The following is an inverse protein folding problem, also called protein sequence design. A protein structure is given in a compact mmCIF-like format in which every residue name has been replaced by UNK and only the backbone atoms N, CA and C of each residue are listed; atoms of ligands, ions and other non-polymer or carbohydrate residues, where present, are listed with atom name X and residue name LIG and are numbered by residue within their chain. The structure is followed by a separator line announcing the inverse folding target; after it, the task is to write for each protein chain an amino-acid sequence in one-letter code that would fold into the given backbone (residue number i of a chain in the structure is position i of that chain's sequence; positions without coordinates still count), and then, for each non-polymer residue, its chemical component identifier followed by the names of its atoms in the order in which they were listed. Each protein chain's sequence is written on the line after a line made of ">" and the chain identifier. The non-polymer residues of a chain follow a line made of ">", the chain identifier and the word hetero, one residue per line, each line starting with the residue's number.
data_IF_510522935771
#
_entry.id   IF_510522935771
#
_cell.length_a   1.000
_cell.length_b   1.000
_cell.length_c   1.000
_cell.angle_alpha   90.00
_cell.angle_beta   90.00
_cell.angle_gamma   90.00
#
_symmetry.space_group_name_H-M   'P 1'
#
loop_
_entity.id
_entity.type
_entity.pdbx_description
1 polymer ?
#
# COMPACT_ATOMS: atom_id res chain seq x y z
N UNK A 1 -15.73 5.13 -31.19
CA UNK A 1 -15.83 4.16 -29.91
C UNK A 1 -14.36 4.08 -29.09
N UNK A 2 -14.68 4.74 -28.03
CA UNK A 2 -13.11 5.01 -27.15
C UNK A 2 -12.85 3.87 -26.13
N UNK A 3 -11.92 3.09 -26.13
CA UNK A 3 -11.23 2.46 -25.32
C UNK A 3 -11.52 2.69 -23.94
N UNK A 4 -11.97 1.97 -23.03
CA UNK A 4 -12.21 2.01 -21.40
C UNK A 4 -10.58 1.30 -21.29
N UNK A 5 -9.34 2.12 -20.87
CA UNK A 5 -8.63 2.31 -20.52
C UNK A 5 -8.77 1.49 -18.39
N UNK A 6 -8.72 -0.12 -18.83
CA UNK A 6 -8.65 -0.74 -17.64
C UNK A 6 -7.93 -0.20 -16.32
N UNK A 7 -8.36 0.51 -15.90
CA UNK A 7 -7.97 0.66 -14.57
C UNK A 7 -6.81 -0.71 -13.65
N UNK A 8 -6.33 -1.66 -13.70
CA UNK A 8 -5.67 -2.79 -13.43
C UNK A 8 -4.50 -2.48 -12.52
N UNK A 9 -4.19 -1.93 -11.32
CA UNK A 9 -3.29 -1.68 -10.69
C UNK A 9 -2.98 -1.67 -9.26
N UNK A 10 -3.85 -2.92 -8.84
CA UNK A 10 -3.92 -3.19 -7.61
C UNK A 10 -2.07 -4.02 -7.24
N UNK A 11 -1.41 -3.75 -6.50
CA UNK A 11 -0.46 -4.47 -6.36
C UNK A 11 0.02 -4.45 -4.60
N UNK A 12 0.44 -5.82 -4.36
CA UNK A 12 0.04 -5.95 -2.65
C UNK A 12 1.54 -6.30 -2.22
N UNK A 13 1.90 -5.60 -0.82
CA UNK A 13 2.95 -5.76 0.20
C UNK A 13 2.55 -6.42 0.92
N UNK A 14 3.24 -7.57 1.25
CA UNK A 14 3.29 -8.72 2.39
C UNK A 14 4.29 -8.73 3.67
N UNK A 15 3.02 -9.28 4.77
CA UNK A 15 4.03 -8.99 6.02
C UNK A 15 3.35 -10.40 6.58
N UNK A 16 4.66 -10.76 6.72
CA UNK A 16 4.06 -12.64 7.40
C UNK A 16 4.32 -12.47 8.62
N UNK A 17 2.61 -12.78 9.51
CA UNK A 17 2.41 -13.23 10.46
C UNK A 17 2.61 -14.42 11.34
N UNK A 18 3.44 -14.34 11.79
CA UNK A 18 3.89 -15.86 12.40
C UNK A 18 2.73 -16.49 13.19
N UNK A 19 1.94 -17.52 13.35
CA UNK A 19 0.93 -17.89 14.36
C UNK A 19 1.79 -19.45 14.40
N UNK A 20 1.04 -19.57 15.49
CA UNK A 20 2.16 -20.70 16.35
C UNK A 20 0.82 -21.24 15.77
N UNK A 21 1.70 -23.28 15.61
CA UNK A 21 0.74 -24.02 14.99
C UNK A 21 -0.16 -24.72 16.13
N UNK A 22 -1.71 -24.91 15.79
CA UNK A 22 -2.50 -26.09 16.24
C UNK A 22 -2.92 -26.68 14.92
N UNK A 23 -2.86 -28.35 14.64
CA UNK A 23 -3.78 -28.69 13.80
C UNK A 23 -5.06 -29.21 14.70
N UNK A 24 -6.03 -29.65 13.73
CA UNK A 24 -6.21 -30.78 12.59
C UNK A 24 -7.16 -30.20 11.50
N UNK A 25 -6.67 -31.20 10.65
CA UNK A 25 -7.75 -32.12 9.00
C UNK A 25 -8.08 -30.62 8.59
N UNK A 26 -7.88 -31.32 7.13
CA UNK A 26 -8.26 -31.21 5.60
C UNK A 26 -8.59 -29.85 5.11
N UNK A 27 -7.70 -29.31 3.88
CA UNK A 27 -8.27 -28.35 3.36
C UNK A 27 -7.62 -27.03 3.89
N UNK A 28 -7.04 -26.74 5.16
CA UNK A 28 -6.31 -25.66 5.32
C UNK A 28 -5.25 -25.44 4.32
N UNK A 29 -5.12 -24.87 3.51
CA UNK A 29 -4.93 -23.89 2.40
C UNK A 29 -4.04 -23.49 3.56
N UNK A 30 -2.05 -23.07 4.33
CA UNK A 30 -1.47 -22.20 4.58
C UNK A 30 -1.93 -21.12 4.67
N UNK A 31 -2.48 -20.35 5.97
CA UNK A 31 -2.75 -18.99 5.71
C UNK A 31 -2.09 -18.21 4.76
N UNK A 32 -2.03 -17.63 3.84
CA UNK A 32 -1.68 -16.90 3.01
C UNK A 32 -1.24 -15.31 3.99
N UNK A 33 -0.26 -15.31 3.74
CA UNK A 33 0.38 -13.88 4.21
C UNK A 33 -0.58 -13.17 4.02
N UNK A 34 -1.09 -12.56 5.41
CA UNK A 34 -2.03 -11.79 5.23
C UNK A 34 -1.63 -10.20 4.40
N UNK A 35 -1.90 -10.65 2.99
CA UNK A 35 -2.24 -8.99 2.02
C UNK A 35 -2.30 -7.69 2.18
N UNK A 36 -1.48 -7.27 2.83
CA UNK A 36 -2.34 -5.88 2.91
C UNK A 36 -2.35 -5.20 1.98
N UNK A 37 -3.89 -4.57 1.43
CA UNK A 37 -4.16 -4.05 0.22
C UNK A 37 -3.66 -2.74 0.14
N UNK A 38 -2.48 -2.34 -0.03
CA UNK A 38 -1.60 -1.05 -0.41
C UNK A 38 -1.32 -0.61 -1.93
N UNK A 39 -2.70 -0.16 -2.45
CA UNK A 39 -1.96 0.00 -3.59
C UNK A 39 -0.74 1.57 -3.11
N UNK A 40 -0.13 0.95 -4.37
CA UNK A 40 0.95 1.35 -4.59
C UNK A 40 1.14 2.95 -5.49
N UNK A 41 1.89 4.23 -5.14
CA UNK A 41 1.33 5.27 -6.08
C UNK A 41 2.14 4.82 -7.71
N UNK A 42 1.06 5.23 -8.63
CA UNK A 42 1.32 4.82 -9.84
C UNK A 42 2.68 6.11 -10.53
N UNK A 43 2.19 7.11 -9.96
CA UNK A 43 3.68 8.28 -9.99
C UNK A 43 3.64 8.57 -8.59
N UNK A 44 4.75 8.42 -8.16
CA UNK A 44 5.45 8.93 -6.84
C UNK A 44 5.96 10.48 -7.05
N UNK A 45 5.32 10.94 -5.71
CA UNK A 45 5.35 12.39 -5.61
C UNK A 45 6.27 12.66 -5.10
N UNK A 46 7.40 13.91 -5.63
CA UNK A 46 8.47 14.47 -4.59
C UNK A 46 7.72 15.22 -3.53
N UNK A 47 8.54 14.78 -2.26
CA UNK A 47 7.45 15.30 -1.22
C UNK A 47 8.57 16.52 -0.52
N UNK A 48 7.75 17.92 0.26
CA UNK A 48 8.38 18.56 0.57
C UNK A 48 7.54 18.84 2.08
N UNK A 49 7.97 19.88 2.90
CA UNK A 49 7.13 20.36 4.20
C UNK A 49 5.84 20.82 3.80
N UNK A 50 5.90 21.49 2.57
CA UNK A 50 4.68 21.95 2.29
C UNK A 50 3.34 21.07 2.02
N UNK A 51 4.10 20.19 1.15
CA UNK A 51 3.46 19.16 0.61
C UNK A 51 2.91 17.77 1.97
N UNK A 52 3.54 18.06 3.04
CA UNK A 52 3.41 16.93 3.74
C UNK A 52 1.97 17.83 4.68
N UNK A 53 2.37 19.12 4.96
CA UNK A 53 1.41 20.03 5.43
C UNK A 53 -0.64 19.99 4.99
N UNK A 54 0.03 19.92 3.69
CA UNK A 54 -1.63 20.41 2.53
C UNK A 54 -2.24 18.71 2.66
N UNK A 55 -1.34 17.51 2.59
CA UNK A 55 -1.53 15.95 3.25
C UNK A 55 -2.79 16.42 4.35
N UNK A 56 -1.58 16.39 6.16
CA UNK A 56 -2.37 16.71 7.37
C UNK A 56 -3.60 17.13 7.18
N UNK A 57 -3.61 18.19 6.53
CA UNK A 57 -4.94 18.84 6.71
C UNK A 57 -6.15 18.59 5.89
N UNK A 58 -5.64 18.20 5.12
CA UNK A 58 -6.71 17.28 3.64
C UNK A 58 -7.24 15.79 4.05
N UNK A 59 -6.33 15.33 4.61
CA UNK A 59 -6.89 13.64 4.64
C UNK A 59 -7.68 13.39 5.67
N UNK A 60 -8.28 14.22 6.79
CA UNK A 60 -9.88 14.19 6.89
C UNK A 60 -10.40 14.45 6.11
N UNK A 61 -10.77 15.53 5.69
CA UNK A 61 -11.55 15.91 5.55
C UNK A 61 -12.50 15.73 3.88
N UNK A 62 -11.33 15.27 3.38
CA UNK A 62 -11.22 14.95 1.94
C UNK A 62 -11.53 13.62 1.96
N UNK A 63 -10.98 12.68 2.96
CA UNK A 63 -11.49 10.99 3.16
C UNK A 63 -13.07 11.49 3.89
N UNK A 64 -12.98 12.44 4.22
CA UNK A 64 -15.10 11.99 4.95
C UNK A 64 -16.00 12.12 3.57
N UNK A 65 -15.60 12.90 2.60
CA UNK A 65 -16.33 13.55 1.38
C UNK A 65 -16.03 11.76 0.65
N UNK A 66 -14.92 11.21 0.21
CA UNK A 66 -14.83 10.04 0.05
C UNK A 66 -16.00 8.88 0.09
N UNK A 67 -15.76 9.24 1.33
CA UNK A 67 -16.91 7.53 2.62
C UNK A 67 -18.46 8.14 1.96
N UNK A 68 -18.66 9.21 1.92
CA UNK A 68 -20.31 9.98 1.51
C UNK A 68 -20.60 9.51 0.17
N UNK A 69 -19.31 9.74 -1.15
CA UNK A 69 -19.58 9.26 -2.34
C UNK A 69 -19.43 7.93 -2.66
N UNK A 70 -18.86 6.97 -1.83
CA UNK A 70 -18.43 5.78 -2.25
C UNK A 70 -19.27 4.59 -2.79
N UNK A 71 -20.63 5.03 -3.34
CA UNK A 71 -21.31 4.65 -4.23
C UNK A 71 -21.00 3.91 -5.16
N UNK A 72 -21.44 2.87 -5.73
CA UNK A 72 -20.89 2.03 -7.17
C UNK A 72 -20.81 2.08 -8.48
N UNK A 73 -19.58 3.05 -8.50
CA UNK A 73 -19.08 4.01 -9.44
C UNK A 73 -19.71 5.14 -9.13
N UNK A 74 -18.48 6.01 -8.75
CA UNK A 74 -18.49 7.73 -8.06
C UNK A 74 -19.00 8.06 -9.44
N UNK A 75 -19.93 8.88 -9.65
CA UNK A 75 -20.94 10.06 -11.07
C UNK A 75 -19.66 10.51 -11.23
N UNK A 76 -19.47 11.53 -12.54
CA UNK A 76 -18.84 12.63 -12.82
C UNK A 76 -19.06 13.71 -12.08
N UNK A 77 -20.64 13.97 -11.18
CA UNK A 77 -20.87 14.62 -10.44
C UNK A 77 -20.14 14.40 -8.73
N UNK A 78 -19.92 13.46 -8.79
CA UNK A 78 -19.41 13.25 -7.15
C UNK A 78 -17.47 12.92 -7.31
N UNK A 79 -17.02 12.87 -8.62
CA UNK A 79 -15.55 13.30 -9.15
C UNK A 79 -15.50 14.45 -8.60
N UNK A 80 -16.16 15.40 -9.44
CA UNK A 80 -16.04 16.66 -9.43
C UNK A 80 -16.11 17.57 -7.90
N UNK A 81 -17.00 16.73 -6.81
CA UNK A 81 -17.04 17.17 -5.63
C UNK A 81 -15.92 16.96 -4.84
N UNK A 82 -15.24 15.77 -5.29
CA UNK A 82 -14.20 14.84 -4.73
C UNK A 82 -12.84 16.00 -5.33
N UNK A 83 -12.56 16.15 -6.44
CA UNK A 83 -11.69 17.32 -6.75
C UNK A 83 -11.81 18.55 -6.68
N UNK A 84 -13.11 19.49 -6.22
CA UNK A 84 -13.29 21.11 -5.51
C UNK A 84 -12.51 20.66 -4.25
N UNK A 85 -12.72 19.56 -3.61
CA UNK A 85 -12.35 19.45 -2.17
C UNK A 85 -11.50 18.91 -1.97
N UNK A 86 -10.48 18.09 -3.10
CA UNK A 86 -8.66 18.28 -2.73
C UNK A 86 -8.08 20.39 -3.44
N UNK A 87 -8.89 20.78 -4.29
CA UNK A 87 -8.24 21.98 -4.36
C UNK A 87 -8.18 22.90 -3.41
N UNK A 88 -9.27 22.73 -2.54
CA UNK A 88 -9.65 23.60 -1.46
C UNK A 88 -7.87 22.97 -0.55
N UNK A 89 -7.14 22.30 -0.01
CA UNK A 89 -6.02 22.45 0.00
C UNK A 89 -4.60 22.16 -0.92
N UNK A 90 -5.18 22.93 -1.81
CA UNK A 90 -3.91 23.01 -3.02
C UNK A 90 -3.15 21.89 -3.34
N UNK A 91 -4.30 20.75 -3.86
CA UNK A 91 -3.75 19.67 -4.63
C UNK A 91 -4.44 19.99 -5.76
N UNK A 92 -4.10 19.40 -7.43
CA UNK A 92 -4.55 19.90 -8.42
C UNK A 92 -5.94 19.05 -8.34
N UNK A 93 -6.57 18.09 -8.29
CA UNK A 93 -7.60 17.18 -8.44
C UNK A 93 -7.46 16.03 -6.94
N UNK A 94 -8.26 15.23 -7.45
CA UNK A 94 -9.02 14.60 -6.65
C UNK A 94 -7.31 13.13 -6.68
N UNK A 95 -7.25 12.91 -7.94
CA UNK A 95 -6.15 11.81 -8.48
C UNK A 95 -4.74 12.13 -7.64
N UNK A 96 -4.54 13.51 -7.98
CA UNK A 96 -3.03 14.32 -6.97
C UNK A 96 -3.02 14.09 -5.73
N UNK A 97 -4.19 14.06 -4.83
CA UNK A 97 -4.31 14.15 -3.52
C UNK A 97 -4.24 12.53 -3.31
N UNK A 98 -4.80 12.04 -4.41
CA UNK A 98 -4.90 10.36 -3.89
C UNK A 98 -3.03 9.53 -4.22
N UNK A 99 -2.64 10.56 -5.28
CA UNK A 99 -1.38 10.13 -5.59
C UNK A 99 -0.13 10.49 -4.21
N UNK A 100 -0.53 11.74 -3.70
CA UNK A 100 0.43 12.09 -2.55
C UNK A 100 -0.35 11.08 -1.32
N UNK A 101 -1.10 10.79 -1.20
CA UNK A 101 -1.51 10.33 -0.10
C UNK A 101 -0.90 8.74 -0.24
N UNK A 102 -0.70 8.35 -1.78
CA UNK A 102 -0.07 6.82 -1.64
C UNK A 102 1.39 6.97 -1.48
N UNK A 103 2.01 8.16 -1.85
CA UNK A 103 3.18 8.46 -1.79
C UNK A 103 3.67 8.32 -0.26
N UNK A 104 3.32 9.43 0.16
CA UNK A 104 3.47 10.06 1.93
C UNK A 104 3.26 8.23 2.46
N UNK A 105 2.18 7.58 2.39
CA UNK A 105 1.86 5.91 3.26
C UNK A 105 2.95 4.91 3.04
N UNK A 106 3.06 5.08 1.66
CA UNK A 106 4.41 3.59 1.43
C UNK A 106 5.45 4.30 1.80
N UNK A 107 5.81 5.51 1.47
CA UNK A 107 6.98 6.19 2.33
C UNK A 107 7.15 6.00 4.08
N UNK A 108 5.74 5.96 4.29
CA UNK A 108 6.10 5.95 5.95
C UNK A 108 5.86 4.33 6.06
N UNK A 109 5.82 3.45 5.84
CA UNK A 109 5.83 2.17 5.66
C UNK A 109 7.65 1.41 5.68
N UNK A 110 7.91 2.07 4.34
CA UNK A 110 9.42 1.91 4.48
C UNK A 110 10.12 2.68 5.42
N UNK A 111 9.60 3.31 6.13
CA UNK A 111 10.57 4.13 7.11
C UNK A 111 10.56 3.25 8.29
N UNK A 112 9.11 2.90 8.63
CA UNK A 112 9.12 2.02 9.93
C UNK A 112 8.61 0.87 10.06
N UNK A 113 9.34 0.15 9.22
CA UNK A 113 9.33 -1.20 9.34
C UNK A 113 10.36 -1.96 8.78
N UNK A 114 10.49 -3.43 9.03
CA UNK A 114 11.78 -4.06 8.62
C UNK A 114 11.79 -4.07 7.40
N UNK A 115 13.47 -4.09 6.72
CA UNK A 115 13.44 -4.80 5.05
C UNK A 115 13.01 -5.11 4.60
N UNK A 116 11.90 -4.74 3.82
CA UNK A 116 11.23 -6.33 3.00
C UNK A 116 12.02 -7.39 2.22
N UNK A 117 13.32 -7.24 2.60
CA UNK A 117 14.62 -8.19 1.43
C UNK A 117 15.05 -8.94 2.60
N UNK A 118 14.93 -8.67 3.74
CA UNK A 118 15.35 -9.37 4.90
C UNK A 118 13.96 -10.26 5.68
N UNK A 119 12.98 -9.63 4.96
CA UNK A 119 11.71 -10.55 4.85
C UNK A 119 11.36 -11.80 4.76
N UNK A 120 11.65 -11.34 3.01
CA UNK A 120 11.97 -12.44 1.90
C UNK A 120 12.83 -13.34 2.00
N UNK A 121 14.01 -13.19 2.25
CA UNK A 121 15.33 -13.90 2.89
C UNK A 121 14.73 -14.81 4.01
N UNK A 122 14.41 -14.19 4.96
CA UNK A 122 13.95 -15.71 6.14
C UNK A 122 12.76 -16.57 5.21
N UNK A 123 11.55 -15.95 4.69
CA UNK A 123 10.94 -16.66 4.27
C UNK A 123 11.30 -17.76 3.13
N UNK A 124 12.09 -17.53 2.53
CA UNK A 124 12.72 -18.53 1.22
C UNK A 124 13.35 -19.56 1.76
N UNK A 125 14.27 -18.65 2.84
CA UNK A 125 15.03 -19.84 3.80
C UNK A 125 14.03 -21.07 4.41
N UNK A 126 12.71 -20.86 4.87
CA UNK A 126 11.68 -21.96 5.44
C UNK A 126 11.30 -22.47 4.21
N UNK A 127 10.65 -22.14 3.55
CA UNK A 127 9.90 -22.92 1.94
C UNK A 127 10.49 -24.54 2.03
N UNK A 128 11.80 -24.60 1.81
CA UNK A 128 12.27 -25.65 1.49
C UNK A 128 12.01 -27.28 2.41
N UNK A 129 11.97 -26.41 4.12
CA UNK A 129 11.72 -27.15 5.00
C UNK A 129 10.09 -27.86 5.04
N UNK A 130 9.19 -27.21 4.52
CA UNK A 130 8.02 -26.73 4.62
C UNK A 130 7.70 -28.55 4.25
N UNK A 131 6.92 -29.88 4.62
CA UNK A 131 6.60 -30.77 4.39
C UNK A 131 5.48 -31.21 4.10
N UNK A 132 4.00 -29.94 3.78
CA UNK A 132 2.60 -30.13 3.05
C UNK A 132 2.99 -29.82 1.97
N UNK A 133 3.96 -29.28 1.58
CA UNK A 133 4.25 -28.84 -0.35
C UNK A 133 4.78 -29.68 -0.78
N UNK A 134 4.10 -30.11 -1.84
CA UNK A 134 5.03 -30.50 -3.36
C UNK A 134 6.28 -29.39 -3.60
N UNK A 135 6.92 -29.73 -4.57
CA UNK A 135 8.15 -29.37 -4.97
C UNK A 135 7.70 -28.22 -6.20
N UNK A 136 6.98 -28.39 -6.84
CA UNK A 136 5.78 -27.20 -7.49
C UNK A 136 5.38 -26.67 -6.44
N UNK A 137 4.76 -26.82 -5.36
CA UNK A 137 3.99 -25.43 -4.84
C UNK A 137 5.48 -24.62 -4.74
N UNK A 138 6.49 -25.54 -4.24
CA UNK A 138 7.48 -24.64 -2.86
C UNK A 138 8.16 -23.76 -4.19
N UNK A 139 8.28 -24.17 -5.46
CA UNK A 139 8.62 -23.58 -6.56
C UNK A 139 8.39 -22.31 -6.92
N UNK A 140 6.48 -23.23 -6.91
CA UNK A 140 5.66 -21.19 -7.10
C UNK A 140 5.74 -20.21 -6.42
N UNK A 141 5.91 -20.65 -4.84
CA UNK A 141 6.20 -19.95 -3.65
C UNK A 141 7.29 -18.76 -3.79
N UNK A 142 8.12 -19.86 -3.97
CA UNK A 142 9.55 -18.90 -4.15
C UNK A 142 9.46 -17.74 -5.12
N UNK A 143 9.25 -17.85 -6.27
CA UNK A 143 8.82 -17.27 -7.63
C UNK A 143 8.02 -16.32 -7.54
N UNK A 144 7.03 -16.53 -6.09
CA UNK A 144 6.31 -15.38 -6.27
C UNK A 144 6.42 -14.08 -4.99
N UNK A 145 6.96 -15.09 -4.07
CA UNK A 145 7.96 -13.99 -2.75
C UNK A 145 8.71 -12.87 -3.76
N UNK A 146 9.63 -13.42 -4.92
CA UNK A 146 10.68 -12.99 -5.52
C UNK A 146 10.14 -11.94 -6.30
N UNK A 147 9.08 -12.08 -6.71
CA UNK A 147 8.47 -10.87 -7.98
C UNK A 147 7.37 -9.92 -6.78
N UNK A 148 6.72 -10.66 -5.70
CA UNK A 148 6.62 -9.19 -5.04
C UNK A 148 7.78 -8.62 -4.56
N UNK A 149 8.91 -8.84 -4.05
CA UNK A 149 10.00 -8.23 -3.47
C UNK A 149 10.72 -7.38 -4.81
N UNK A 150 10.44 -7.95 -6.08
CA UNK A 150 11.13 -7.14 -7.01
C UNK A 150 10.36 -5.71 -7.52
N UNK A 151 9.23 -6.26 -7.10
CA UNK A 151 8.07 -5.08 -7.52
C UNK A 151 7.76 -4.16 -6.23
N UNK A 152 8.29 -4.54 -4.89
CA UNK A 152 7.89 -3.46 -3.74
C UNK A 152 9.51 -2.65 -4.06
N UNK A 153 10.45 -3.47 -3.93
CA UNK A 153 12.04 -2.85 -4.53
C UNK A 153 11.64 -1.28 -5.79
N UNK A 154 11.15 -1.77 -6.65
CA UNK A 154 10.75 -1.07 -7.54
C UNK A 154 9.91 -0.02 -7.14
N UNK A 155 8.99 0.16 -6.32
CA UNK A 155 8.49 1.19 -5.93
C UNK A 155 8.76 1.71 -4.16
N UNK A 156 10.25 1.49 -3.93
CA UNK A 156 10.89 2.08 -2.92
C UNK A 156 11.12 3.83 -3.38
N UNK A 157 10.78 4.14 -1.87
CA UNK A 157 10.68 5.92 -1.98
C UNK A 157 12.16 6.26 -2.10
N UNK A 158 12.45 7.86 -2.53
CA UNK A 158 13.22 8.19 -2.97
C UNK A 158 14.36 8.16 -1.56
N UNK A 159 15.26 8.74 -1.36
CA UNK A 159 15.71 8.88 -0.19
C UNK A 159 15.34 10.06 0.27
N UNK A 160 15.26 11.32 -0.46
CA UNK A 160 15.18 12.37 -0.34
C UNK A 160 13.07 12.50 0.30
N UNK A 161 12.16 11.87 -0.24
CA UNK A 161 11.10 11.75 0.37
C UNK A 161 10.91 11.08 1.98
N UNK A 162 12.00 9.53 1.84
CA UNK A 162 11.90 9.17 3.45
C UNK A 162 12.63 10.14 4.35
N UNK A 163 13.71 10.65 3.61
CA UNK A 163 14.13 12.30 4.90
C UNK A 163 12.86 13.22 5.12
N UNK A 164 12.22 13.47 4.17
CA UNK A 164 10.83 14.33 4.52
C UNK A 164 9.96 13.63 5.62
N UNK A 165 9.31 12.08 5.21
CA UNK A 165 8.51 11.43 6.05
C UNK A 165 8.85 11.53 7.44
N UNK A 166 10.55 10.98 7.53
CA UNK A 166 10.98 11.11 8.76
C UNK A 166 10.81 11.90 9.61
N UNK A 167 10.60 13.11 8.99
CA UNK A 167 10.78 14.11 10.16
C UNK A 167 8.97 14.40 10.79
N UNK A 168 8.22 13.60 10.25
CA UNK A 168 6.81 14.04 10.58
C UNK A 168 6.26 12.55 11.05
N UNK A 169 6.86 11.21 11.19
CA UNK A 169 6.53 10.48 11.70
C UNK A 169 5.65 10.58 12.64
N UNK A 170 5.55 10.95 13.89
CA UNK A 170 4.07 11.58 14.85
C UNK A 170 2.97 11.53 13.88
N UNK A 171 3.54 12.82 13.16
CA UNK A 171 1.94 13.09 12.70
C UNK A 171 1.39 12.19 11.78
N UNK A 172 2.11 11.64 10.93
CA UNK A 172 2.02 10.73 9.95
C UNK A 172 1.54 9.44 10.95
N UNK A 173 1.73 8.87 11.49
CA UNK A 173 1.28 7.90 12.49
C UNK A 173 -0.49 7.42 12.80
N UNK A 174 -1.01 8.25 13.21
CA UNK A 174 -2.39 7.94 13.04
C UNK A 174 -3.10 8.14 11.95
N UNK A 175 -2.73 8.34 11.34
CA UNK A 175 -3.33 8.60 9.65
C UNK A 175 -2.78 6.82 8.62
N UNK A 176 -1.81 6.59 9.10
CA UNK A 176 -1.05 5.71 8.59
C UNK A 176 -1.74 4.51 9.32
N UNK A 177 -2.32 4.54 10.49
CA UNK A 177 -3.16 3.36 10.89
C UNK A 177 -4.54 2.98 10.64
N UNK A 178 -5.08 4.50 10.41
CA UNK A 178 -6.38 4.41 9.48
C UNK A 178 -6.14 4.24 8.65
N UNK A 179 -5.18 3.79 7.50
CA UNK A 179 -5.38 3.58 6.39
C UNK A 179 -4.74 2.15 6.08
N UNK A 180 -3.63 1.91 6.88
CA UNK A 180 -3.38 -0.06 6.89
C UNK A 180 -4.77 -0.84 7.54
N UNK A 181 -5.62 -0.45 8.31
CA UNK A 181 -6.69 -1.38 9.21
C UNK A 181 -7.91 -1.47 7.88
N UNK A 182 -8.04 -0.75 7.00
CA UNK A 182 -9.27 -0.69 5.78
C UNK A 182 -9.34 -1.66 4.99
#
# INVERSE_FOLDING_TARGET
>A
MKSLRSFAGSLFVMTIASASFVAPSHAQTAPAPLIEPFSLPAKPVALNQDIIKRYLYSFAPVGALMKEVAGAAVAPEETAKLDKKAAEYGFKNFEDWGETTRTIMVTYHWATNPDPREEVEKALATIPTMPNLSDKEKANMIDGLKAGLATVENARPSPENLAVVKRHLGSIKPLYNQWSTR
#
